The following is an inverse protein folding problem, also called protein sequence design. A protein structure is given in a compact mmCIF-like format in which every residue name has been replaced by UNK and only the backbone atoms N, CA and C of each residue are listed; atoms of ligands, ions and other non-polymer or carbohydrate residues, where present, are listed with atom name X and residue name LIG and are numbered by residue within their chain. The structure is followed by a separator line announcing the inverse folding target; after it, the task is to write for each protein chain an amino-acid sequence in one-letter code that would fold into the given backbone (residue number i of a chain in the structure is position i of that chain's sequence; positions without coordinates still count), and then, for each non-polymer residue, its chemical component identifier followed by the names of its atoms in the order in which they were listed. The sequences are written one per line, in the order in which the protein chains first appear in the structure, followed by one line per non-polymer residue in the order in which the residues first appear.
data_IF_109632699373
#
_entry.id   IF_109632699373
#
_cell.length_a   1.000
_cell.length_b   1.000
_cell.length_c   1.000
_cell.angle_alpha   90.00
_cell.angle_beta   90.00
_cell.angle_gamma   90.00
#
_symmetry.space_group_name_H-M   'P 1'
#
loop_
_entity.id
_entity.type
_entity.pdbx_description
1 polymer ?
#
# COMPACT_ATOMS: atom_id res chain seq x y z
N UNK A 1 -2.42 18.51 -0.38
CA UNK A 1 -2.81 18.66 0.48
C UNK A 1 -3.15 20.22 0.61
N UNK A 2 -2.03 20.67 1.15
CA UNK A 2 -1.79 22.10 1.46
C UNK A 2 -2.75 22.91 0.21
N UNK A 3 -2.44 22.42 -1.00
CA UNK A 3 -3.10 23.20 -1.73
C UNK A 3 -4.88 23.46 -1.53
N UNK A 4 -5.15 22.33 -1.68
CA UNK A 4 -6.64 21.72 -1.18
C UNK A 4 -7.12 22.27 -0.02
N UNK A 5 -6.60 22.77 1.29
CA UNK A 5 -6.62 23.78 1.89
C UNK A 5 -6.42 25.22 2.26
N UNK A 6 -5.64 25.65 1.21
CA UNK A 6 -5.96 27.49 0.68
C UNK A 6 -6.96 27.34 0.20
N UNK A 7 -7.59 26.22 -0.86
CA UNK A 7 -8.31 26.80 -1.48
C UNK A 7 -9.87 26.52 -1.49
N UNK A 8 -9.87 26.26 0.67
CA UNK A 8 -11.02 25.67 1.10
C UNK A 8 -11.54 24.82 0.04
N UNK A 9 -10.83 23.61 0.08
CA UNK A 9 -12.05 22.77 -0.61
C UNK A 9 -11.80 21.69 0.61
N UNK A 10 -12.65 20.49 0.65
CA UNK A 10 -13.52 19.78 1.43
C UNK A 10 -12.96 18.48 0.83
N UNK A 11 -12.20 17.60 1.59
CA UNK A 11 -11.56 16.32 1.18
C UNK A 11 -10.88 15.37 2.41
N UNK A 12 -11.84 14.54 2.12
CA UNK A 12 -11.33 13.27 3.03
C UNK A 12 -10.09 12.16 2.75
N UNK A 13 -8.69 12.11 3.06
CA UNK A 13 -8.01 11.73 2.79
C UNK A 13 -8.01 10.39 3.73
N UNK A 14 -7.87 9.10 3.25
CA UNK A 14 -7.62 7.73 4.14
C UNK A 14 -5.94 6.95 3.95
N UNK A 15 -5.20 7.40 4.88
CA UNK A 15 -3.66 6.78 4.75
C UNK A 15 -3.95 5.39 5.34
N UNK A 16 -3.58 4.42 4.81
CA UNK A 16 -3.02 3.13 5.31
C UNK A 16 -2.24 2.71 5.39
N UNK A 17 -0.90 2.88 6.50
CA UNK A 17 0.37 2.85 6.59
C UNK A 17 0.40 1.53 6.39
N UNK A 18 1.35 0.85 5.88
CA UNK A 18 1.95 -0.51 5.72
C UNK A 18 3.16 -0.53 5.98
N UNK A 19 3.76 1.15 6.82
CA UNK A 19 5.31 1.03 6.96
C UNK A 19 6.28 0.13 5.53
N UNK A 20 5.23 1.02 4.13
CA UNK A 20 6.39 0.73 2.92
C UNK A 20 5.70 0.71 1.67
N UNK A 21 6.46 -0.61 0.75
CA UNK A 21 5.48 0.20 -0.48
C UNK A 21 5.06 -1.85 -0.65
N UNK A 22 3.93 -1.99 0.14
CA UNK A 22 3.44 -3.33 0.59
C UNK A 22 2.91 -4.06 -1.05
N UNK A 23 1.89 -2.86 -2.27
CA UNK A 23 1.73 -3.12 -3.56
C UNK A 23 2.85 -4.27 -4.23
N UNK A 24 4.25 -3.04 -4.08
CA UNK A 24 5.50 -3.89 -4.77
C UNK A 24 5.99 -4.71 -4.16
N UNK A 25 6.20 -5.05 -2.66
CA UNK A 25 6.99 -6.18 -2.47
C UNK A 25 5.82 -7.14 -2.36
N UNK A 26 4.37 -6.97 -2.44
CA UNK A 26 3.31 -8.36 -3.67
C UNK A 26 4.06 -8.43 -5.08
N UNK A 27 4.29 -7.52 -5.96
CA UNK A 27 4.32 -7.85 -7.24
C UNK A 27 5.86 -8.60 -6.93
N UNK A 28 6.57 -8.33 -5.77
CA UNK A 28 8.27 -8.39 -6.40
C UNK A 28 8.05 -10.27 -6.13
N UNK A 29 7.75 -10.16 -4.35
CA UNK A 29 7.44 -12.13 -3.99
C UNK A 29 6.68 -12.59 -4.93
N UNK A 30 5.43 -12.00 -5.25
CA UNK A 30 4.56 -13.10 -5.96
C UNK A 30 5.33 -13.63 -7.20
N UNK A 31 6.55 -12.72 -8.11
CA UNK A 31 6.91 -13.07 -9.51
C UNK A 31 8.56 -14.28 -8.93
N UNK A 32 8.32 -15.02 -7.61
CA UNK A 32 9.51 -15.10 -7.08
C UNK A 32 10.62 -15.27 -6.66
N UNK A 33 10.91 -13.46 -6.55
CA UNK A 33 11.85 -12.20 -5.86
C UNK A 33 12.02 -12.84 -4.37
N UNK A 34 13.27 -12.07 -3.93
CA UNK A 34 13.23 -12.46 -2.47
C UNK A 34 12.76 -10.71 -1.61
N UNK A 35 12.23 -10.81 -1.01
CA UNK A 35 12.00 -9.09 -0.22
C UNK A 35 13.36 -8.48 -0.23
N UNK A 36 12.74 -7.17 -0.61
CA UNK A 36 14.38 -6.24 -0.91
C UNK A 36 13.75 -4.49 -1.02
N UNK A 37 13.78 -4.32 0.35
CA UNK A 37 13.84 -2.63 0.36
C UNK A 37 12.36 -2.39 0.06
N UNK A 38 11.24 -2.91 0.06
CA UNK A 38 10.11 -2.55 -0.33
C UNK A 38 9.25 -2.52 1.03
N UNK A 39 9.38 -3.20 2.15
CA UNK A 39 9.46 -2.55 3.41
C UNK A 39 10.51 -2.12 4.44
N UNK A 40 10.05 -1.09 5.26
CA UNK A 40 10.52 -1.43 6.30
C UNK A 40 11.80 -2.47 6.98
N UNK A 41 10.81 -3.24 7.44
CA UNK A 41 11.11 -4.93 7.77
C UNK A 41 12.08 -5.50 7.45
N UNK A 42 12.05 -5.05 6.02
CA UNK A 42 13.13 -5.82 5.20
C UNK A 42 14.25 -4.62 4.39
N UNK A 43 14.45 -3.45 4.62
CA UNK A 43 15.37 -3.07 4.84
C UNK A 43 16.22 -2.71 5.88
N UNK A 44 18.11 -2.65 5.42
CA UNK A 44 18.77 -2.77 6.89
C UNK A 44 18.91 -1.94 6.86
N UNK A 45 18.62 -1.05 8.19
CA UNK A 45 18.86 0.12 8.68
C UNK A 45 19.31 0.25 10.04
N UNK A 46 19.98 0.98 10.28
CA UNK A 46 20.62 1.16 11.94
C UNK A 46 19.27 1.49 12.89
N UNK A 47 18.79 2.46 12.25
CA UNK A 47 17.28 2.83 13.23
C UNK A 47 16.38 3.22 12.17
N UNK A 48 15.20 2.73 12.23
CA UNK A 48 14.01 2.60 11.33
C UNK A 48 12.93 3.95 11.97
N UNK A 49 12.98 4.82 10.64
CA UNK A 49 12.33 6.09 11.17
C UNK A 49 10.80 6.03 11.92
N UNK A 50 10.30 6.31 12.31
CA UNK A 50 8.81 6.53 12.90
C UNK A 50 8.44 7.95 12.24
N UNK A 51 7.50 7.43 10.67
CA UNK A 51 6.77 8.59 10.41
C UNK A 51 5.84 9.20 10.59
N UNK A 52 5.25 10.08 11.26
CA UNK A 52 4.14 10.53 11.30
C UNK A 52 3.12 11.52 10.55
N UNK A 53 2.42 10.17 9.65
CA UNK A 53 1.73 10.85 8.66
C UNK A 53 0.74 11.89 9.48
N UNK A 54 0.21 11.76 10.52
CA UNK A 54 -0.65 13.07 11.49
C UNK A 54 -0.14 14.04 11.64
N UNK A 55 1.07 13.98 12.03
CA UNK A 55 1.95 15.89 12.23
C UNK A 55 1.89 15.78 10.79
N UNK A 56 2.40 15.19 9.59
CA UNK A 56 2.65 15.76 8.21
C UNK A 56 1.33 16.46 8.05
N UNK A 57 0.22 15.21 8.31
CA UNK A 57 -0.90 16.24 7.46
C UNK A 57 -1.20 17.61 8.04
N UNK A 58 -1.27 17.43 9.72
CA UNK A 58 -1.82 18.72 10.67
C UNK A 58 -0.78 20.08 10.22
N UNK A 59 0.22 19.63 9.54
CA UNK A 59 1.54 20.86 9.35
C UNK A 59 1.17 21.48 8.30
N UNK A 60 0.23 20.76 7.32
CA UNK A 60 -0.43 21.62 6.00
C UNK A 60 -1.56 22.13 6.05
N UNK A 61 -1.88 22.00 7.48
CA UNK A 61 -3.06 22.77 8.34
C UNK A 61 -4.69 22.03 7.55
N UNK A 62 -4.01 20.48 7.21
CA UNK A 62 -5.22 19.34 7.67
C UNK A 62 -5.57 19.28 8.89
N UNK A 63 -7.10 18.75 9.56
CA UNK A 63 -7.61 17.99 10.64
C UNK A 63 -6.87 16.67 10.04
N UNK A 64 -5.76 16.15 11.30
CA UNK A 64 -5.34 15.21 11.14
C UNK A 64 -5.69 13.99 12.37
N UNK A 65 -6.06 12.21 11.91
CA UNK A 65 -6.09 12.01 13.49
C UNK A 65 -6.00 10.22 13.05
N UNK A 66 -5.34 9.55 14.14
CA UNK A 66 -5.04 8.31 13.86
C UNK A 66 -6.39 7.26 14.07
N UNK A 67 -6.90 6.72 13.19
CA UNK A 67 -7.88 5.07 13.65
C UNK A 67 -6.99 4.07 14.31
N UNK A 68 -7.42 3.50 15.23
CA UNK A 68 -6.88 2.34 15.83
C UNK A 68 -7.68 1.15 15.65
N UNK A 69 -8.62 1.22 15.25
CA UNK A 69 -9.94 0.44 14.46
C UNK A 69 -10.35 0.54 13.20
N UNK A 70 -11.07 -0.38 12.71
CA UNK A 70 -11.85 -0.74 11.37
C UNK A 70 -13.59 0.35 11.92
N UNK A 71 -13.43 -0.02 13.04
CA UNK A 71 -15.19 1.05 13.73
C UNK A 71 -14.75 2.48 14.15
N UNK A 72 -13.54 2.87 14.91
CA UNK A 72 -13.04 3.87 14.54
C UNK A 72 -12.70 4.69 13.13
N UNK A 73 -12.48 4.37 12.23
CA UNK A 73 -12.20 4.61 10.83
C UNK A 73 -13.31 4.72 10.06
N UNK A 74 -14.10 4.14 10.53
CA UNK A 74 -15.59 4.14 9.97
C UNK A 74 -16.22 5.16 10.33
N UNK A 75 -16.58 5.49 12.03
CA UNK A 75 -17.02 6.75 12.41
C UNK A 75 -16.13 7.92 12.50
N UNK A 76 -14.85 8.12 11.89
CA UNK A 76 -14.17 9.44 11.71
C UNK A 76 -14.19 9.50 10.50
N UNK A 77 -14.44 8.35 9.65
CA UNK A 77 -15.04 8.59 7.85
C UNK A 77 -16.02 9.15 7.78
N UNK A 78 -17.29 8.54 8.63
CA UNK A 78 -18.58 9.63 8.61
C UNK A 78 -19.26 10.82 8.67
N UNK A 79 -17.84 11.53 10.13
CA UNK A 79 -17.85 12.45 10.11
C UNK A 79 -17.26 13.12 9.48
N UNK A 80 -16.05 13.08 8.98
CA UNK A 80 -15.26 13.96 7.74
C UNK A 80 -16.35 14.03 6.31
N UNK A 81 -16.36 13.46 6.11
CA UNK A 81 -17.28 13.35 4.75
C UNK A 81 -18.76 14.70 4.84
N UNK A 82 -19.17 14.65 6.36
CA UNK A 82 -20.23 15.53 6.84
C UNK A 82 -19.96 17.22 7.05
N UNK A 83 -18.52 17.04 6.96
CA UNK A 83 -18.00 18.18 7.14
C UNK A 83 -16.98 19.20 6.21
N UNK A 84 -16.97 20.77 6.12
CA UNK A 84 -16.61 20.97 5.72
C UNK A 84 -14.88 21.37 5.84
N UNK A 85 -14.04 21.52 4.63
CA UNK A 85 -12.35 21.05 5.10
C UNK A 85 -11.82 20.07 4.65
N UNK A 86 -10.33 19.82 4.74
CA UNK A 86 -9.48 18.95 4.93
C UNK A 86 -9.59 18.14 6.17
N UNK A 87 -9.75 16.83 5.81
CA UNK A 87 -9.86 15.46 7.02
C UNK A 87 -8.71 14.28 5.95
N UNK A 88 -7.74 14.08 7.27
CA UNK A 88 -6.57 12.79 6.98
C UNK A 88 -6.70 11.96 8.04
N UNK A 89 -7.41 11.05 7.91
CA UNK A 89 -7.81 9.85 8.76
C UNK A 89 -5.91 8.67 8.59
N UNK A 90 -5.44 8.69 9.61
CA UNK A 90 -4.68 7.53 8.85
C UNK A 90 -5.10 6.30 9.97
N UNK A 91 -4.54 5.04 9.75
CA UNK A 91 -4.52 3.69 9.97
C UNK A 91 -3.89 2.69 9.42
N UNK A 92 -3.31 2.48 10.74
CA UNK A 92 -1.97 1.06 10.36
C UNK A 92 -2.63 0.16 9.45
N UNK A 93 -1.89 -0.51 8.78
CA UNK A 93 -2.55 -2.12 8.38
C UNK A 93 -0.82 -3.10 7.78
N UNK A 94 -1.93 -4.40 8.20
CA UNK A 94 -0.68 -5.33 7.98
C UNK A 94 -0.10 -5.59 6.26
N UNK A 95 1.32 -5.49 6.27
CA UNK A 95 1.48 -5.45 4.47
C UNK A 95 1.56 -6.99 4.21
N UNK A 96 1.42 -8.18 5.10
CA UNK A 96 1.61 -9.51 4.73
C UNK A 96 -0.20 -9.94 4.33
N UNK A 97 -0.62 -9.81 4.76
CA UNK A 97 -2.08 -10.23 4.16
C UNK A 97 -2.61 -9.30 2.84
N UNK A 98 -2.85 -10.74 2.06
CA UNK A 98 -3.74 -9.88 0.65
C UNK A 98 -5.23 -10.86 0.02
N UNK A 99 -5.90 -10.20 -0.37
CA UNK A 99 -7.10 -11.45 -0.93
C UNK A 99 -6.53 -11.98 -1.89
N UNK A 100 -6.92 -13.67 -1.95
CA UNK A 100 -6.93 -13.89 -3.02
C UNK A 100 -7.83 -13.98 -3.93
N UNK A 101 -8.85 -12.92 -4.16
CA UNK A 101 -9.65 -12.46 -5.01
C UNK A 101 -9.06 -11.60 -6.38
N UNK A 102 -7.91 -11.02 -6.43
CA UNK A 102 -7.21 -9.94 -7.11
C UNK A 102 -7.27 -10.86 -8.26
N UNK A 103 -7.64 -11.90 -8.97
CA UNK A 103 -6.77 -12.62 -10.10
C UNK A 103 -5.67 -12.79 -10.29
N UNK A 104 -5.23 -13.42 -11.67
CA UNK A 104 -3.76 -13.55 -11.88
C UNK A 104 -2.62 -12.25 -12.85
N UNK A 105 -2.05 -11.89 -11.86
CA UNK A 105 -1.12 -10.89 -12.42
C UNK A 105 -0.03 -11.10 -13.73
N UNK A 106 -0.85 -11.82 -14.43
CA UNK A 106 -0.45 -12.51 -15.59
C UNK A 106 0.70 -11.01 -16.98
N UNK A 107 0.03 -9.93 -16.52
CA UNK A 107 0.57 -8.63 -17.47
C UNK A 107 1.77 -8.23 -16.65
N UNK A 108 2.01 -8.45 -15.53
CA UNK A 108 3.27 -8.93 -14.81
C UNK A 108 4.36 -9.94 -15.35
N UNK A 109 5.60 -8.95 -16.18
CA UNK A 109 6.21 -9.83 -16.68
C UNK A 109 7.08 -10.85 -15.48
N UNK A 110 7.76 -12.24 -15.74
CA UNK A 110 8.33 -13.00 -15.02
C UNK A 110 9.80 -12.73 -15.56
N UNK A 111 10.92 -12.97 -14.90
CA UNK A 111 12.30 -12.83 -15.29
C UNK A 111 12.52 -14.11 -16.21
N UNK A 112 13.24 -14.32 -17.13
CA UNK A 112 13.56 -15.81 -17.90
C UNK A 112 14.71 -15.78 -17.14
N UNK A 113 15.96 -15.61 -16.94
CA UNK A 113 16.94 -15.92 -16.32
C UNK A 113 16.94 -15.45 -14.67
N UNK A 114 16.89 -16.55 -14.20
CA UNK A 114 17.34 -16.09 -12.50
C UNK A 114 17.99 -17.80 -11.63
N UNK A 115 18.82 -17.49 -10.94
CA UNK A 115 19.61 -18.41 -10.10
C UNK A 115 18.57 -18.72 -9.05
N UNK A 116 17.52 -17.99 -8.71
CA UNK A 116 16.37 -18.55 -7.58
C UNK A 116 15.08 -19.53 -8.27
N UNK A 117 15.30 -20.77 -7.64
CA UNK A 117 14.01 -21.52 -8.10
C UNK A 117 12.96 -21.33 -8.16
N UNK A 118 11.93 -20.07 -7.19
CA UNK A 118 11.14 -19.55 -7.32
C UNK A 118 10.43 -18.77 -8.16
N UNK A 119 11.78 -18.09 -8.77
CA UNK A 119 11.27 -16.99 -10.25
C UNK A 119 11.12 -18.35 -11.24
N UNK A 120 12.01 -19.69 -11.81
CA UNK A 120 11.64 -19.85 -12.42
C UNK A 120 10.22 -20.79 -12.29
N UNK A 121 9.92 -21.42 -11.01
CA UNK A 121 8.54 -21.77 -10.88
C UNK A 121 7.44 -20.63 -11.49
N UNK A 122 7.44 -19.16 -10.93
CA UNK A 122 6.50 -18.21 -11.31
C UNK A 122 6.38 -17.88 -12.43
N UNK A 123 8.17 -18.03 -13.28
CA UNK A 123 7.89 -18.06 -15.15
C UNK A 123 7.37 -19.30 -15.46
N UNK A 124 6.80 -20.14 -15.23
CA UNK A 124 6.39 -21.10 -15.65
C UNK A 124 4.81 -20.87 -15.66
N UNK A 125 4.68 -21.38 -14.24
CA UNK A 125 3.15 -20.23 -13.99
C UNK A 125 2.53 -18.97 -14.63
N UNK A 126 3.36 -18.39 -15.08
CA UNK A 126 3.26 -17.34 -16.33
C UNK A 126 2.96 -17.63 -17.44
N UNK A 127 3.85 -18.36 -17.96
CA UNK A 127 3.67 -18.62 -19.04
C UNK A 127 2.25 -19.72 -19.35
N UNK A 128 2.06 -20.98 -18.83
CA UNK A 128 0.65 -21.26 -18.11
C UNK A 128 -0.40 -20.03 -18.15
N UNK A 129 -0.48 -19.44 -17.05
CA UNK A 129 -1.18 -18.17 -17.56
C UNK A 129 -1.45 -17.54 -18.68
N UNK A 130 -0.71 -17.13 -19.55
CA UNK A 130 -0.58 -16.34 -20.43
C UNK A 130 -1.30 -17.70 -21.62
N UNK A 131 -0.53 -18.93 -21.71
CA UNK A 131 -1.68 -19.75 -22.34
C UNK A 131 -3.29 -19.82 -22.66
N UNK A 132 -3.43 -19.57 -21.35
CA UNK A 132 -4.81 -19.62 -21.26
C UNK A 132 -6.16 -18.45 -21.57
N UNK A 133 -5.30 -17.27 -21.82
CA UNK A 133 -5.60 -16.29 -21.93
C UNK A 133 -5.65 -16.36 -23.69
N UNK A 134 -5.00 -16.63 -24.62
CA UNK A 134 -5.06 -16.85 -25.81
C UNK A 134 -6.59 -18.02 -25.78
N UNK A 135 -7.07 -18.71 -25.41
CA UNK A 135 -8.15 -19.45 -26.10
C UNK A 135 -9.23 -18.95 -25.94
#
# INVERSE_FOLDING_TARGET
LATAVMMDRSMTLIITDNRGFGCINRLQVGTGGAPFNNLFADSQHEVLPEIDFVAHAASMGARACKAGSIAELEALTAEAINRKGVDVIVIDTDPGPSTAAGGTWWEVGVPEVSERAEVASAYQGWLDGKKRQLG
#
